data_IF_080958849105
#
_entry.id   IF_080958849105
#
_cell.length_a   1.000
_cell.length_b   1.000
_cell.length_c   1.000
_cell.angle_alpha   90.00
_cell.angle_beta   90.00
_cell.angle_gamma   90.00
#
_symmetry.space_group_name_H-M   'P 1'
#
loop_
_entity.id
_entity.type
_entity.pdbx_description
1 polymer ?
#
# COMPACT_ATOMS: atom_id res chain seq x y z
N UNK A 1 -11.56 -43.37 1.16
CA UNK A 1 -11.80 -42.13 0.88
C UNK A 1 -12.90 -41.09 2.10
N UNK A 2 -11.75 -40.23 2.90
CA UNK A 2 -12.21 -39.46 4.17
C UNK A 2 -11.87 -38.13 3.64
N UNK A 3 -12.01 -37.49 2.42
CA UNK A 3 -12.09 -36.05 2.00
C UNK A 3 -13.45 -36.33 1.09
N UNK A 4 -14.50 -34.91 1.49
CA UNK A 4 -15.92 -34.72 0.85
C UNK A 4 -15.98 -33.09 0.23
N UNK A 5 -16.59 -32.80 -0.12
CA UNK A 5 -16.72 -30.96 -0.84
C UNK A 5 -18.15 -31.18 -0.38
N UNK A 6 -18.79 -30.94 0.62
CA UNK A 6 -20.19 -30.28 1.52
C UNK A 6 -21.24 -29.42 0.65
N UNK A 7 -22.06 -29.53 -0.38
CA UNK A 7 -22.71 -28.30 -0.79
C UNK A 7 -24.03 -28.23 -0.27
N UNK A 8 -25.18 -27.03 -0.14
CA UNK A 8 -25.88 -27.33 -0.07
C UNK A 8 -26.99 -27.60 -1.18
N UNK A 9 -27.81 -28.32 -0.85
CA UNK A 9 -28.82 -28.85 -1.65
C UNK A 9 -29.24 -27.78 -2.76
N UNK A 10 -29.45 -26.66 -2.51
CA UNK A 10 -30.09 -25.17 -3.27
C UNK A 10 -28.81 -24.91 -4.45
N UNK A 11 -27.72 -25.03 -4.19
CA UNK A 11 -26.48 -24.90 -5.16
C UNK A 11 -25.96 -26.09 -5.50
N UNK A 12 -26.49 -26.98 -5.40
CA UNK A 12 -25.66 -28.40 -6.42
C UNK A 12 -25.85 -28.21 -7.49
N UNK A 13 -26.62 -27.45 -8.71
CA UNK A 13 -26.67 -27.26 -9.77
C UNK A 13 -25.38 -26.26 -10.31
N UNK A 14 -24.79 -25.56 -9.01
CA UNK A 14 -23.35 -24.39 -9.15
C UNK A 14 -22.45 -24.96 -9.37
N UNK A 15 -22.39 -26.90 -8.78
CA UNK A 15 -20.90 -27.30 -9.51
C UNK A 15 -21.28 -28.20 -10.09
N UNK A 16 -19.54 -27.42 -10.43
CA UNK A 16 -18.95 -27.73 -12.12
C UNK A 16 -18.20 -29.11 -12.22
N UNK A 17 -17.63 -28.96 -11.61
CA UNK A 17 -16.30 -30.53 -11.49
C UNK A 17 -15.46 -30.36 -9.99
N UNK A 18 -15.30 -32.05 -9.87
CA UNK A 18 -15.22 -31.86 -8.39
C UNK A 18 -13.85 -33.15 -8.93
N UNK A 19 -12.39 -32.69 -8.67
CA UNK A 19 -11.47 -33.72 -8.94
C UNK A 19 -10.52 -33.82 -8.08
N UNK A 20 -9.74 -35.12 -7.73
CA UNK A 20 -8.27 -35.59 -6.50
C UNK A 20 -7.32 -35.13 -7.35
N UNK A 21 -6.42 -34.66 -7.11
CA UNK A 21 -5.36 -34.10 -7.47
C UNK A 21 -4.03 -35.13 -7.04
N UNK A 22 -3.83 -36.31 -7.02
CA UNK A 22 -2.92 -37.76 -6.93
C UNK A 22 -1.50 -36.93 -6.46
N UNK A 23 -1.06 -36.37 -7.82
CA UNK A 23 0.24 -35.83 -8.11
C UNK A 23 0.62 -34.61 -7.00
N UNK A 24 -0.54 -34.14 -6.31
CA UNK A 24 -0.31 -32.58 -5.62
C UNK A 24 0.20 -33.23 -4.08
N UNK A 25 -0.10 -34.59 -3.56
CA UNK A 25 0.26 -34.73 -2.12
C UNK A 25 1.69 -35.37 -2.15
N UNK A 26 2.62 -35.38 -3.18
CA UNK A 26 3.70 -35.39 -2.85
C UNK A 26 4.85 -34.09 -2.38
N UNK A 27 4.57 -33.15 -2.98
CA UNK A 27 4.60 -31.71 -3.01
C UNK A 27 4.06 -31.27 -1.50
N UNK A 28 3.12 -31.35 -1.00
CA UNK A 28 3.04 -31.15 0.31
C UNK A 28 2.70 -32.11 1.56
N UNK A 29 3.04 -33.21 1.25
CA UNK A 29 3.81 -33.99 2.51
C UNK A 29 2.60 -34.51 3.33
N UNK A 30 1.18 -34.49 3.01
CA UNK A 30 0.02 -34.94 3.64
C UNK A 30 -0.33 -36.61 3.43
N UNK A 31 -0.81 -37.59 3.73
CA UNK A 31 -1.84 -38.64 3.36
C UNK A 31 -2.79 -38.52 3.15
N UNK A 32 -3.49 -37.21 2.88
CA UNK A 32 -4.83 -36.44 2.33
C UNK A 32 -4.51 -36.23 0.38
N UNK A 33 -5.29 -36.47 0.07
CA UNK A 33 -5.44 -35.91 -1.75
C UNK A 33 -5.97 -34.44 -1.69
N UNK A 34 -5.27 -33.50 -1.98
CA UNK A 34 -6.20 -32.34 -2.64
C UNK A 34 -7.23 -32.41 -3.43
N UNK A 35 -7.96 -31.45 -2.92
CA UNK A 35 -9.47 -31.75 -3.57
C UNK A 35 -9.82 -30.39 -4.21
N UNK A 36 -10.01 -30.31 -5.51
CA UNK A 36 -10.18 -29.07 -5.96
C UNK A 36 -11.77 -29.29 -6.87
N UNK A 37 -12.73 -28.53 -6.15
CA UNK A 37 -14.16 -28.43 -6.60
C UNK A 37 -13.94 -27.11 -7.38
N UNK A 38 -14.93 -26.80 -8.19
CA UNK A 38 -15.02 -25.93 -9.41
C UNK A 38 -16.33 -25.57 -9.18
N UNK A 39 -17.02 -24.31 -8.81
CA UNK A 39 -18.13 -24.09 -8.55
C UNK A 39 -18.76 -22.89 -9.31
N UNK A 40 -19.49 -22.42 -9.67
CA UNK A 40 -19.97 -21.32 -10.58
C UNK A 40 -20.94 -20.90 -9.40
N UNK A 41 -20.51 -19.39 -9.04
CA UNK A 41 -21.71 -18.58 -8.14
C UNK A 41 -21.95 -17.19 -8.88
N UNK A 42 -23.25 -16.68 -8.85
CA UNK A 42 -24.08 -15.66 -9.12
C UNK A 42 -24.24 -14.71 -8.10
N UNK A 43 -23.20 -14.14 -7.27
CA UNK A 43 -23.63 -13.33 -5.74
C UNK A 43 -23.97 -11.96 -6.31
N UNK A 44 -24.91 -11.21 -6.26
CA UNK A 44 -24.73 -9.70 -5.78
C UNK A 44 -23.62 -9.05 -5.65
N UNK A 45 -22.82 -9.19 -6.16
CA UNK A 45 -21.33 -7.78 -5.99
C UNK A 45 -22.08 -6.68 -5.95
N UNK A 46 -21.83 -5.63 -4.54
CA UNK A 46 -21.66 -4.21 -4.46
C UNK A 46 -20.54 -3.89 -5.11
N UNK A 47 -20.47 -3.04 -6.30
CA UNK A 47 -19.94 -2.29 -7.27
C UNK A 47 -19.00 -1.78 -6.19
N UNK A 48 -17.74 -1.95 -6.24
CA UNK A 48 -17.07 -1.31 -5.43
C UNK A 48 -16.98 -0.14 -6.10
N UNK A 49 -17.05 1.37 -5.19
CA UNK A 49 -16.60 2.28 -5.77
C UNK A 49 -15.02 2.30 -6.42
N UNK A 50 -14.99 2.81 -7.56
CA UNK A 50 -13.45 3.10 -8.51
C UNK A 50 -12.84 3.64 -7.43
N UNK A 51 -11.96 3.07 -6.50
CA UNK A 51 -10.86 3.72 -5.92
C UNK A 51 -10.01 4.20 -6.51
N UNK A 52 -10.02 5.85 -6.47
CA UNK A 52 -8.65 6.20 -6.90
C UNK A 52 -7.78 6.04 -6.09
N UNK A 53 -6.48 5.64 -6.83
CA UNK A 53 -5.60 4.73 -6.32
C UNK A 53 -4.32 6.43 -5.92
N UNK A 54 -3.87 6.59 -5.04
CA UNK A 54 -2.76 7.97 -4.59
C UNK A 54 -1.60 7.24 -5.24
N UNK A 55 -1.19 8.12 -6.24
CA UNK A 55 0.22 8.16 -6.49
C UNK A 55 0.98 7.19 -5.38
N UNK A 56 2.09 5.93 -5.25
CA UNK A 56 2.99 5.63 -4.42
C UNK A 56 4.35 6.27 -5.51
N UNK A 57 5.23 7.23 -4.33
CA UNK A 57 6.05 7.27 -5.04
C UNK A 57 7.47 6.02 -4.35
N UNK A 58 7.89 5.76 -5.39
CA UNK A 58 9.28 4.80 -5.17
C UNK A 58 10.35 6.02 -4.59
N UNK A 59 10.70 5.72 -3.12
CA UNK A 59 11.72 6.62 -2.36
C UNK A 59 13.17 6.26 -2.99
N UNK A 60 13.13 4.77 -3.47
CA UNK A 60 14.93 5.05 -3.82
C UNK A 60 14.54 5.77 -5.21
N UNK A 61 13.97 5.67 -6.17
CA UNK A 61 14.08 6.77 -7.62
C UNK A 61 14.54 8.34 -6.98
N UNK A 62 13.66 8.93 -5.70
CA UNK A 62 14.00 10.39 -5.45
C UNK A 62 15.19 10.54 -4.51
N UNK A 63 15.93 9.50 -4.51
CA UNK A 63 18.01 9.62 -4.09
C UNK A 63 18.54 9.48 -5.09
N UNK A 64 18.29 9.12 -6.55
CA UNK A 64 18.53 9.02 -7.74
C UNK A 64 18.57 11.13 -8.97
N UNK A 65 19.76 11.74 -8.36
CA UNK A 65 19.92 12.78 -8.56
C UNK A 65 19.42 12.85 -10.55
N UNK A 66 20.31 11.77 -11.36
CA UNK A 66 19.75 11.90 -12.50
C UNK A 66 17.83 11.92 -12.98
N UNK A 67 17.53 11.00 -12.36
CA UNK A 67 16.10 10.86 -12.65
C UNK A 67 15.10 12.31 -12.13
N UNK A 68 16.15 13.07 -11.18
CA UNK A 68 15.75 14.13 -10.31
C UNK A 68 15.35 15.26 -11.56
N UNK A 69 16.71 15.33 -11.84
CA UNK A 69 16.72 16.10 -12.92
C UNK A 69 16.19 16.07 -14.65
N UNK A 70 15.81 14.63 -15.03
CA UNK A 70 15.47 14.82 -15.86
C UNK A 70 13.35 15.32 -16.06
N UNK A 71 13.41 14.57 -14.62
CA UNK A 71 11.58 15.41 -13.81
C UNK A 71 11.77 16.87 -14.06
N UNK A 72 12.82 17.65 -13.56
CA UNK A 72 12.37 18.91 -13.25
C UNK A 72 12.81 19.40 -14.84
N UNK A 73 13.98 18.50 -16.21
CA UNK A 73 13.33 19.31 -17.27
C UNK A 73 12.35 19.08 -18.06
N UNK A 74 11.36 17.73 -18.10
CA UNK A 74 10.55 17.82 -18.67
C UNK A 74 9.36 18.74 -17.95
N UNK A 75 9.22 18.85 -16.78
CA UNK A 75 8.51 20.11 -16.00
C UNK A 75 8.92 21.22 -16.93
N UNK A 76 9.87 21.37 -16.98
CA UNK A 76 10.03 23.17 -17.60
C UNK A 76 9.94 23.18 -19.05
N UNK A 77 9.99 22.09 -19.83
CA UNK A 77 9.61 22.19 -20.92
C UNK A 77 7.90 22.14 -21.19
N UNK A 78 7.39 21.47 -20.63
CA UNK A 78 5.76 21.52 -20.75
C UNK A 78 5.73 23.10 -19.69
N UNK A 79 5.88 23.47 -18.99
CA UNK A 79 5.78 24.86 -18.96
C UNK A 79 5.44 25.94 -20.36
N UNK A 80 6.26 25.79 -20.85
CA UNK A 80 6.77 26.66 -21.94
C UNK A 80 5.63 26.17 -23.10
N UNK A 81 5.54 25.24 -23.36
CA UNK A 81 3.85 24.86 -23.69
C UNK A 81 2.53 25.04 -22.95
N UNK A 82 2.32 25.07 -21.70
CA UNK A 82 0.97 25.11 -20.95
C UNK A 82 1.14 26.70 -21.38
N UNK A 83 2.38 27.55 -21.25
CA UNK A 83 1.44 29.02 -21.11
C UNK A 83 1.66 29.82 -22.55
N UNK A 84 1.32 28.95 -23.55
CA UNK A 84 1.29 29.77 -24.73
C UNK A 84 -0.85 29.07 -24.63
N UNK A 85 -1.17 28.33 -24.21
CA UNK A 85 -2.72 27.87 -24.18
C UNK A 85 -3.43 28.99 -23.27
N UNK A 86 -2.59 29.43 -21.94
CA UNK A 86 -3.31 29.60 -20.71
C UNK A 86 -3.73 31.12 -20.32
N UNK A 87 -3.66 31.97 -21.40
CA UNK A 87 -4.43 32.70 -21.33
C UNK A 87 -5.95 33.61 -21.33
N UNK A 88 -6.86 32.25 -21.27
CA UNK A 88 -8.31 32.22 -21.52
C UNK A 88 -8.63 31.58 -20.24
N UNK A 89 -7.85 30.75 -19.60
CA UNK A 89 -8.49 30.12 -18.52
C UNK A 89 -8.47 30.40 -17.53
N UNK A 90 -9.27 30.24 -16.13
CA UNK A 90 -9.31 30.60 -15.01
C UNK A 90 -8.30 30.00 -13.87
N UNK A 91 -8.15 30.56 -12.51
CA UNK A 91 -6.96 30.16 -11.84
C UNK A 91 -7.09 28.61 -11.48
N UNK A 92 -8.78 28.13 -11.26
CA UNK A 92 -8.67 26.55 -10.89
C UNK A 92 -8.22 25.79 -12.40
N UNK A 93 -8.53 26.04 -13.15
CA UNK A 93 -8.08 25.47 -14.29
C UNK A 93 -6.81 25.13 -14.43
N UNK A 94 -5.75 26.16 -14.54
CA UNK A 94 -4.25 26.59 -14.38
C UNK A 94 -4.07 25.47 -13.32
N UNK A 95 -4.51 25.66 -12.11
CA UNK A 95 -4.09 24.94 -10.82
C UNK A 95 -4.07 23.26 -11.62
N UNK A 96 -5.28 22.91 -11.77
CA UNK A 96 -5.82 21.87 -11.74
C UNK A 96 -4.99 21.30 -12.97
N UNK A 97 -4.56 22.10 -13.79
CA UNK A 97 -3.37 21.43 -14.84
C UNK A 97 -2.11 21.14 -14.28
N UNK A 98 -1.21 22.47 -13.54
CA UNK A 98 -0.31 21.81 -12.69
C UNK A 98 -0.35 20.76 -12.46
N UNK A 99 -1.19 20.82 -11.33
CA UNK A 99 -1.18 19.33 -10.15
C UNK A 99 -1.38 17.95 -11.42
N UNK A 100 -2.38 17.70 -12.30
CA UNK A 100 -2.02 16.60 -13.21
C UNK A 100 -0.59 16.46 -13.93
N UNK A 101 -0.23 17.68 -14.23
CA UNK A 101 0.87 17.35 -14.89
C UNK A 101 2.40 16.98 -13.93
N UNK A 102 1.94 17.78 -12.61
CA UNK A 102 3.24 16.98 -11.81
C UNK A 102 2.80 15.74 -11.16
N UNK A 103 1.27 15.20 -10.95
CA UNK A 103 1.03 13.85 -10.59
C UNK A 103 1.24 12.52 -11.85
N UNK A 104 1.16 13.26 -13.52
CA UNK A 104 1.72 12.36 -14.30
C UNK A 104 2.80 11.69 -14.46
N UNK A 105 3.87 13.27 -14.84
CA UNK A 105 5.49 12.74 -14.02
C UNK A 105 5.77 12.32 -13.62
N UNK A 106 5.23 12.74 -12.41
CA UNK A 106 5.33 11.76 -10.77
C UNK A 106 5.70 10.32 -10.69
N UNK A 107 4.28 9.83 -11.54
CA UNK A 107 3.85 8.74 -11.82
C UNK A 107 5.12 8.12 -12.97
N UNK A 108 5.85 8.85 -13.98
CA UNK A 108 6.45 8.23 -14.89
C UNK A 108 7.85 7.95 -14.52
N UNK A 109 8.06 8.94 -13.82
CA UNK A 109 9.29 8.87 -12.95
C UNK A 109 9.85 7.78 -12.02
N UNK A 110 9.09 8.35 -10.94
CA UNK A 110 9.20 7.91 -9.75
C UNK A 110 7.59 6.83 -8.91
N UNK A 111 7.23 6.40 -10.10
CA UNK A 111 5.93 5.91 -9.96
C UNK A 111 6.84 4.17 -9.31
N UNK A 112 5.77 3.59 -8.42
CA UNK A 112 6.44 2.31 -8.22
C UNK A 112 5.53 1.49 -8.79
N UNK A 113 6.37 0.54 -9.86
CA UNK A 113 5.24 0.14 -10.41
C UNK A 113 5.13 -1.67 -10.65
N UNK A 114 6.10 -1.68 -9.04
CA UNK A 114 6.10 -3.36 -8.61
C UNK A 114 4.69 -3.50 -8.05
N UNK A 115 4.18 -4.32 -8.74
CA UNK A 115 3.09 -5.13 -8.47
C UNK A 115 3.71 -5.84 -7.57
N UNK A 116 3.99 -6.02 -6.25
CA UNK A 116 4.24 -6.61 -5.30
C UNK A 116 3.14 -7.61 -5.41
N UNK A 117 3.85 -8.92 -5.83
CA UNK A 117 3.57 -10.49 -6.06
C UNK A 117 3.09 -10.38 -4.39
N UNK A 118 1.78 -9.96 -4.18
CA UNK A 118 1.40 -10.40 -2.60
C UNK A 118 0.94 -11.68 -2.69
N UNK A 119 1.33 -12.39 -3.10
CA UNK A 119 1.13 -13.83 -3.00
C UNK A 119 2.01 -15.07 -2.86
N UNK A 120 3.47 -14.59 -2.88
CA UNK A 120 5.11 -15.16 -3.00
C UNK A 120 5.56 -15.18 -0.67
N UNK A 121 5.76 -16.49 -0.24
CA UNK A 121 6.17 -16.17 1.34
C UNK A 121 7.42 -15.93 1.12
N UNK A 122 7.75 -14.26 1.64
CA UNK A 122 9.26 -13.73 1.12
C UNK A 122 10.90 -14.69 1.13
N UNK A 123 10.88 -15.69 2.38
CA UNK A 123 11.49 -16.36 2.99
C UNK A 123 12.02 -17.55 1.66
N UNK A 124 11.10 -17.86 0.89
CA UNK A 124 10.49 -18.96 -0.36
C UNK A 124 11.77 -18.47 -1.29
N UNK A 125 12.70 -18.96 -1.61
CA UNK A 125 13.53 -18.52 -2.45
C UNK A 125 13.77 -19.62 -3.87
N UNK A 126 14.13 -18.94 -4.84
CA UNK A 126 14.18 -19.98 -5.76
C UNK A 126 14.95 -20.89 -6.47
N UNK A 127 16.11 -20.86 -4.84
CA UNK A 127 16.84 -22.87 -4.90
C UNK A 127 15.79 -23.38 -4.33
N UNK A 128 14.99 -23.07 -3.29
CA UNK A 128 14.44 -23.58 -2.55
C UNK A 128 12.95 -24.62 -3.25
N UNK A 129 12.32 -23.53 -4.07
CA UNK A 129 11.47 -23.60 -5.44
C UNK A 129 12.19 -24.89 -6.28
N UNK A 130 13.45 -25.11 -6.36
CA UNK A 130 13.78 -26.20 -7.17
C UNK A 130 14.05 -27.36 -6.18
N UNK A 131 14.50 -27.28 -5.11
CA UNK A 131 14.46 -28.59 -4.79
C UNK A 131 13.15 -28.94 -4.28
N UNK A 132 12.19 -28.49 -3.65
CA UNK A 132 10.73 -28.75 -3.76
C UNK A 132 10.20 -29.59 -4.79
N UNK A 133 10.54 -28.73 -5.90
CA UNK A 133 9.63 -29.68 -7.41
C UNK A 133 10.64 -30.55 -7.81
N UNK A 134 12.37 -30.84 -7.63
CA UNK A 134 12.66 -31.82 -7.09
C UNK A 134 12.38 -33.33 -6.07
N UNK A 135 11.87 -32.99 -5.29
CA UNK A 135 10.87 -33.79 -4.44
C UNK A 135 9.76 -34.00 -5.06
N UNK A 136 9.14 -33.04 -5.53
CA UNK A 136 7.64 -33.48 -6.33
C UNK A 136 7.97 -34.51 -7.43
N UNK A 137 9.18 -34.06 -8.12
CA UNK A 137 9.35 -35.20 -9.25
C UNK A 137 9.44 -36.10 -8.72
N UNK A 138 10.17 -36.75 -8.01
CA UNK A 138 10.43 -38.07 -7.14
C UNK A 138 9.40 -38.78 -6.70
N UNK A 139 8.54 -37.99 -6.13
CA UNK A 139 7.31 -38.74 -5.96
C UNK A 139 6.52 -38.79 -6.49
N UNK A 140 6.39 -38.79 -7.84
CA UNK A 140 5.73 -38.89 -9.29
C UNK A 140 6.36 -40.13 -9.42
N UNK A 141 7.35 -39.89 -9.33
CA UNK A 141 8.49 -41.66 -9.93
C UNK A 141 7.84 -42.63 -9.21
N UNK A 142 7.99 -42.35 -8.08
CA UNK A 142 7.59 -43.68 -7.08
C UNK A 142 6.19 -43.71 -7.25
N UNK A 143 5.52 -42.66 -7.51
CA UNK A 143 3.80 -43.14 -7.79
C UNK A 143 3.76 -44.25 -8.92
N UNK A 144 4.68 -43.90 -9.95
CA UNK A 144 4.48 -44.75 -11.32
C UNK A 144 5.32 -46.08 -11.17
N UNK A 145 6.22 -46.52 -10.07
CA UNK A 145 6.40 -47.72 -9.76
C UNK A 145 6.34 -48.11 -9.01
N UNK A 146 5.24 -48.07 -8.22
CA UNK A 146 4.51 -48.66 -6.89
C UNK A 146 4.42 -50.18 -7.57
N UNK A 147 5.08 -50.95 -6.66
CA UNK A 147 4.50 -52.38 -6.69
C UNK A 147 5.73 -53.07 -7.89
N UNK A 148 6.53 -52.24 -8.08
CA UNK A 148 7.41 -52.73 -9.02
C UNK A 148 8.94 -53.24 -8.25
N UNK A 149 9.35 -54.09 -8.82
CA UNK A 149 11.46 -54.83 -8.00
C UNK A 149 12.09 -53.64 -7.86
N UNK A 150 12.35 -51.84 -8.21
CA UNK A 150 12.56 -50.72 -7.84
C UNK A 150 11.83 -50.24 -6.88
N UNK A 151 10.57 -50.55 -6.75
CA UNK A 151 10.04 -49.92 -5.69
C UNK A 151 11.13 -48.63 -4.51
N UNK A 152 11.52 -49.95 -4.13
CA UNK A 152 12.27 -49.31 -3.24
C UNK A 152 13.23 -48.01 -3.49
N UNK A 153 13.95 -48.11 -4.31
CA UNK A 153 14.59 -47.15 -4.96
C UNK A 153 14.21 -45.96 -5.16
N UNK A 154 12.93 -46.08 -5.83
CA UNK A 154 12.13 -45.01 -6.11
C UNK A 154 11.77 -43.83 -4.70
N UNK A 155 11.20 -44.74 -3.50
CA UNK A 155 10.82 -45.00 -2.52
C UNK A 155 11.88 -43.78 -1.75
N UNK A 156 12.99 -44.51 -1.61
CA UNK A 156 14.46 -44.03 -1.08
C UNK A 156 14.68 -42.51 -1.61
N UNK A 157 14.94 -42.30 -2.78
CA UNK A 157 15.11 -41.46 -3.68
C UNK A 157 14.19 -40.34 -3.03
N UNK A 158 12.85 -40.22 -3.16
CA UNK A 158 11.81 -39.48 -2.62
C UNK A 158 11.76 -39.13 -1.21
N UNK A 159 12.48 -40.20 -0.03
CA UNK A 159 12.30 -40.06 1.22
C UNK A 159 13.78 -39.16 1.82
N UNK A 160 14.50 -39.17 0.76
CA UNK A 160 15.74 -38.51 1.01
C UNK A 160 15.50 -37.17 0.51
N UNK A 161 15.10 -36.88 -0.55
CA UNK A 161 15.03 -35.11 -0.94
C UNK A 161 13.70 -34.75 0.26
N UNK A 162 13.11 -35.51 0.57
CA UNK A 162 12.20 -34.88 1.52
C UNK A 162 12.54 -34.41 2.98
N UNK A 163 13.81 -35.49 3.41
CA UNK A 163 14.39 -35.06 4.28
C UNK A 163 15.31 -33.18 4.12
N UNK A 164 15.92 -33.43 2.96
CA UNK A 164 16.49 -32.60 2.99
C UNK A 164 16.13 -30.94 2.18
N UNK A 165 14.62 -31.19 1.60
CA UNK A 165 13.98 -30.18 1.97
C UNK A 165 13.29 -29.65 2.93
N UNK A 166 13.04 -30.80 3.96
CA UNK A 166 12.53 -30.30 5.31
C UNK A 166 13.68 -29.38 5.82
N UNK A 167 14.72 -29.95 5.95
CA UNK A 167 15.91 -29.18 6.68
C UNK A 167 16.34 -28.11 5.93
N UNK A 168 16.21 -27.81 4.43
CA UNK A 168 16.89 -26.44 4.08
C UNK A 168 15.69 -25.67 4.40
N UNK A 169 14.07 -25.82 4.26
CA UNK A 169 12.72 -24.99 4.54
C UNK A 169 13.11 -24.38 6.14
N UNK A 170 13.13 -25.34 7.18
CA UNK A 170 13.42 -24.90 8.20
C UNK A 170 14.34 -23.84 8.51
N UNK A 171 15.66 -24.32 8.38
CA UNK A 171 16.55 -23.52 7.64
C UNK A 171 16.37 -22.40 7.78
N UNK A 172 16.16 -21.93 6.62
CA UNK A 172 15.60 -21.00 5.57
C UNK A 172 14.32 -19.92 6.48
N UNK A 173 13.87 -20.51 7.12
CA UNK A 173 12.54 -20.26 7.80
C UNK A 173 13.06 -19.26 9.00
N UNK A 174 13.84 -20.06 10.02
CA UNK A 174 14.78 -19.70 10.76
C UNK A 174 15.59 -19.17 10.34
N UNK A 175 16.08 -18.71 9.32
CA UNK A 175 17.43 -17.51 9.14
C UNK A 175 16.62 -16.30 8.70
N UNK A 176 15.27 -16.58 8.16
CA UNK A 176 14.35 -15.53 7.96
C UNK A 176 13.93 -14.56 8.88
N UNK A 177 13.61 -15.54 9.71
CA UNK A 177 12.86 -14.55 11.13
C UNK A 177 13.97 -14.20 11.97
N UNK A 178 15.57 -14.54 11.73
CA UNK A 178 16.11 -13.69 12.30
C UNK A 178 16.91 -12.75 11.64
N UNK A 179 16.98 -12.54 10.39
CA UNK A 179 17.11 -11.62 9.38
C UNK A 179 16.04 -10.25 10.13
N UNK A 180 14.65 -10.71 10.22
CA UNK A 180 13.64 -9.79 10.26
C UNK A 180 13.92 -9.20 11.87
N UNK A 181 14.67 -10.25 12.72
CA UNK A 181 14.80 -9.69 14.04
C UNK A 181 15.45 -8.45 13.73
N UNK A 182 16.84 -8.69 13.18
CA UNK A 182 17.79 -7.58 13.22
C UNK A 182 17.50 -6.45 12.41
N UNK A 183 16.81 -6.75 11.31
CA UNK A 183 15.96 -5.48 10.71
C UNK A 183 15.17 -4.30 11.72
N UNK A 184 14.15 -5.18 12.12
CA UNK A 184 13.50 -4.71 13.22
C UNK A 184 14.14 -3.30 14.44
N UNK A 185 15.83 -3.94 14.47
CA UNK A 185 16.30 -3.68 16.08
C UNK A 185 16.87 -2.85 15.17
N UNK A 186 17.76 -2.89 14.44
CA UNK A 186 18.56 -1.69 13.66
C UNK A 186 17.36 -0.50 13.16
N UNK A 187 16.38 -0.81 12.57
CA UNK A 187 14.94 0.32 12.65
C UNK A 187 15.19 1.08 13.97
N UNK A 188 14.56 0.25 15.14
CA UNK A 188 14.55 1.06 16.38
C UNK A 188 15.62 1.78 16.70
N UNK A 189 16.92 1.23 16.38
CA UNK A 189 18.11 1.70 17.03
C UNK A 189 18.55 3.08 16.38
N UNK A 190 17.93 2.62 15.16
CA UNK A 190 17.95 4.21 14.42
C UNK A 190 17.21 4.98 14.29
N UNK A 191 16.24 4.82 15.52
CA UNK A 191 14.50 6.13 15.75
C UNK A 191 14.28 6.22 14.13
N UNK A 192 14.06 4.89 13.21
CA UNK A 192 13.03 5.04 12.28
C UNK A 192 11.73 4.00 12.56
N UNK A 193 11.03 4.92 12.78
CA UNK A 193 9.20 4.15 13.20
C UNK A 193 8.65 3.72 11.82
N UNK A 194 9.21 4.62 10.27
CA UNK A 194 8.70 4.26 9.73
C UNK A 194 9.10 2.69 9.06
N UNK A 195 9.89 2.25 9.03
CA UNK A 195 10.96 1.00 8.57
C UNK A 195 10.33 0.32 9.64
N UNK A 196 10.29 0.29 10.82
CA UNK A 196 9.54 -0.79 12.19
C UNK A 196 8.43 -1.08 11.80
N UNK A 197 7.40 -0.09 11.60
CA UNK A 197 6.22 0.00 11.16
C UNK A 197 5.71 -0.50 10.26
N UNK A 198 6.20 -0.75 9.19
CA UNK A 198 6.38 -1.49 8.03
C UNK A 198 6.21 -2.79 8.23
N UNK A 199 8.05 -3.23 9.01
CA UNK A 199 8.10 -4.78 8.93
C UNK A 199 7.10 -5.02 9.92
N UNK A 200 6.68 -4.35 11.56
CA UNK A 200 5.52 -4.86 11.73
C UNK A 200 4.50 -5.24 10.98
N UNK A 201 3.79 -4.53 10.28
CA UNK A 201 2.74 -4.25 9.30
C UNK A 201 2.80 -6.04 8.53
N UNK A 202 4.41 -5.81 7.52
CA UNK A 202 4.30 -7.29 7.41
C UNK A 202 4.62 -8.78 8.28
N UNK A 203 4.86 -8.38 9.22
CA UNK A 203 4.81 -9.57 10.01
C UNK A 203 3.43 -10.08 10.47
N UNK A 204 2.34 -8.88 11.01
CA UNK A 204 0.98 -8.98 11.20
C UNK A 204 0.38 -9.90 10.07
N UNK A 205 0.77 -9.43 9.16
CA UNK A 205 -0.19 -9.38 7.97
C UNK A 205 -1.47 -8.86 7.75
N UNK A 206 -1.84 -8.85 6.67
CA UNK A 206 -2.92 -7.97 5.71
C UNK A 206 -4.51 -8.51 7.07
N UNK A 207 -4.00 -8.70 8.40
CA UNK A 207 -5.72 -8.70 9.15
C UNK A 207 -6.29 -7.82 8.75
N UNK A 208 -7.48 -8.18 8.99
CA UNK A 208 -9.04 -7.73 8.62
C UNK A 208 -8.52 -6.15 9.45
N UNK A 209 -8.76 -5.19 9.13
CA UNK A 209 -9.29 -3.96 10.12
C UNK A 209 -10.67 -4.34 10.91
N UNK A 210 -10.29 -4.89 11.72
CA UNK A 210 -11.78 -5.07 12.77
C UNK A 210 -11.80 -3.64 13.08
N UNK A 211 -12.87 -3.00 12.23
CA UNK A 211 -13.88 -1.92 12.69
C UNK A 211 -14.25 -2.35 14.05
N UNK A 212 -13.14 -2.36 14.87
CA UNK A 212 -14.08 -2.43 16.22
C UNK A 212 -14.72 -1.53 16.95
N UNK A 213 -14.81 -0.33 16.63
CA UNK A 213 -15.92 0.90 17.02
C UNK A 213 -16.52 0.95 15.89
N UNK A 214 -17.74 0.38 15.94
CA UNK A 214 -19.29 0.42 15.56
C UNK A 214 -19.62 2.39 15.43
N UNK A 215 -19.78 2.93 14.51
CA UNK A 215 -20.00 4.31 14.35
C UNK A 215 -21.65 4.17 15.47
N UNK A 216 -22.01 5.14 16.09
CA UNK A 216 -23.34 5.06 16.98
C UNK A 216 -23.78 6.61 16.71
N UNK A 217 -25.20 6.13 16.40
CA UNK A 217 -25.90 7.62 16.46
C UNK A 217 -26.02 8.24 17.82
N UNK A 218 -26.40 9.36 18.29
CA UNK A 218 -26.74 10.29 19.51
C UNK A 218 -27.55 9.19 20.54
N UNK A 219 -28.24 8.42 20.09
CA UNK A 219 -29.09 7.67 20.88
C UNK A 219 -28.65 6.47 21.12
N UNK A 220 -27.34 5.93 20.83
CA UNK A 220 -26.34 4.70 20.75
C UNK A 220 -27.02 3.89 20.10
N UNK A 221 -27.77 3.85 19.10
CA UNK A 221 -27.86 2.74 17.86
C UNK A 221 -26.72 3.19 16.77
N UNK A 222 -26.50 1.68 16.58
CA UNK A 222 -25.13 1.65 15.55
C UNK A 222 -25.86 1.86 13.80
N UNK A 223 -24.84 2.37 13.91
CA UNK A 223 -25.33 2.92 11.97
C UNK A 223 -24.24 1.85 11.55
N UNK A 224 -25.30 1.24 10.48
CA UNK A 224 -24.68 0.63 9.35
C UNK A 224 -24.08 0.72 8.11
N UNK A 225 -25.07 2.34 7.62
CA UNK A 225 -25.00 2.93 6.28
C UNK A 225 -23.28 3.88 6.15
N UNK A 226 -22.89 4.12 5.49
CA UNK A 226 -21.82 4.46 4.92
C UNK A 226 -22.17 5.96 4.58
N UNK A 227 -23.22 6.40 4.62
CA UNK A 227 -23.55 7.65 4.13
C UNK A 227 -24.07 8.49 5.37
N UNK A 228 -25.42 7.28 6.90
CA UNK A 228 -25.57 7.77 7.99
C UNK A 228 -24.03 8.11 8.60
N UNK A 229 -22.89 7.38 8.77
CA UNK A 229 -22.28 7.40 9.67
C UNK A 229 -21.55 8.39 9.54
N UNK A 230 -21.59 8.96 7.85
CA UNK A 230 -20.45 10.45 7.55
C UNK A 230 -21.60 11.41 7.65
N UNK A 231 -22.78 11.65 7.91
CA UNK A 231 -24.06 12.73 8.62
C UNK A 231 -23.13 12.73 10.02
N UNK A 232 -23.14 11.46 10.88
CA UNK A 232 -22.95 11.62 12.28
C UNK A 232 -21.54 11.86 12.37
N UNK A 233 -20.72 12.14 11.74
CA UNK A 233 -19.19 12.23 11.98
C UNK A 233 -19.41 14.05 11.85
N UNK A 234 -20.04 14.33 10.86
CA UNK A 234 -20.82 15.46 10.45
C UNK A 234 -21.02 16.78 11.64
N UNK A 235 -22.24 16.03 12.23
CA UNK A 235 -22.48 16.38 13.43
C UNK A 235 -21.70 16.13 14.07
N UNK A 236 -21.09 15.49 15.07
CA UNK A 236 -20.02 15.28 15.88
C UNK A 236 -18.65 16.81 15.36
N UNK A 237 -18.36 16.49 14.27
CA UNK A 237 -17.54 17.76 14.51
C UNK A 237 -18.35 19.28 14.61
N UNK A 238 -19.30 19.70 13.94
CA UNK A 238 -19.93 20.79 13.78
C UNK A 238 -20.26 21.14 15.46
N UNK A 239 -20.49 20.08 16.45
CA UNK A 239 -20.93 20.18 17.69
C UNK A 239 -19.74 20.54 18.35
N UNK A 240 -18.89 19.76 18.38
CA UNK A 240 -17.11 20.12 18.64
C UNK A 240 -16.09 21.33 18.42
N UNK A 241 -16.20 21.56 17.42
CA UNK A 241 -15.87 22.59 16.88
C UNK A 241 -16.16 24.17 16.44
N UNK A 242 -17.62 24.18 15.99
CA UNK A 242 -18.62 25.28 15.97
C UNK A 242 -19.11 25.02 17.63
N UNK A 243 -18.70 25.78 18.82
CA UNK A 243 -19.26 26.02 19.86
C UNK A 243 -19.08 27.60 20.05
N UNK A 244 -20.15 27.81 19.91
CA UNK A 244 -20.36 29.91 20.35
C UNK A 244 -19.52 30.14 21.30
N UNK A 245 -18.58 29.94 21.74
CA UNK A 245 -17.96 30.22 22.99
C UNK A 245 -17.90 32.38 22.87
N UNK A 246 -18.60 32.34 24.44
CA UNK A 246 -18.65 33.87 24.80
C UNK A 246 -17.58 34.36 24.84
N UNK A 247 -17.22 35.11 23.93
CA UNK A 247 -15.97 35.85 24.24
C UNK A 247 -16.17 36.84 24.54
N UNK A 248 -15.37 37.33 26.02
CA UNK A 248 -15.76 38.50 26.85
C UNK A 248 -14.84 39.55 25.63
N UNK A 249 -15.57 40.61 25.21
CA UNK A 249 -14.86 41.49 24.39
C UNK A 249 -13.95 42.59 25.63
N UNK A 250 -14.13 42.65 26.49
CA UNK A 250 -13.33 42.96 27.79
C UNK A 250 -11.91 42.56 27.40
N UNK A 251 -11.99 41.35 27.40
CA UNK A 251 -10.82 40.27 27.46
C UNK A 251 -9.99 40.70 26.26
N UNK A 252 -10.71 40.50 25.02
CA UNK A 252 -10.23 40.75 24.06
C UNK A 252 -9.64 42.52 23.49
N UNK A 253 -10.21 43.40 24.58
CA UNK A 253 -9.80 44.81 24.04
C UNK A 253 -8.29 44.44 25.09
N UNK A 254 -8.12 43.55 26.26
CA UNK A 254 -6.75 43.81 27.22
C UNK A 254 -5.77 42.95 26.57
N UNK A 255 -6.11 42.45 25.28
CA UNK A 255 -5.15 41.44 24.45
C UNK A 255 -4.10 42.91 23.47
N UNK A 256 -2.98 42.57 23.83
CA UNK A 256 -2.32 43.82 23.20
C UNK A 256 -2.26 43.48 21.65
N UNK A 257 -3.11 44.23 20.96
CA UNK A 257 -2.57 43.80 19.48
C UNK A 257 -0.69 44.23 19.10
N UNK A 258 -0.80 43.07 18.23
CA UNK A 258 0.75 43.13 18.03
C UNK A 258 1.25 44.66 17.24
N UNK A 259 1.76 45.45 17.62
CA UNK A 259 2.10 46.47 16.55
C UNK A 259 3.20 46.51 16.04
N UNK A 260 2.77 45.62 14.48
CA UNK A 260 3.62 45.39 13.74
C UNK A 260 4.32 46.74 13.18
N UNK A 261 5.51 47.09 13.36
CA UNK A 261 5.96 47.81 12.30
C UNK A 261 5.32 48.02 11.06
N UNK A 262 5.16 49.43 10.61
CA UNK A 262 4.22 49.49 9.34
C UNK A 262 5.12 48.56 7.83
N UNK A 263 6.46 48.57 8.20
CA UNK A 263 6.84 47.27 7.45
C UNK A 263 6.71 45.99 7.33
N UNK A 264 6.87 45.73 8.89
CA UNK A 264 6.19 44.35 8.70
C UNK A 264 4.96 44.28 8.47
N UNK A 265 3.98 45.07 8.24
CA UNK A 265 2.67 44.99 8.15
C UNK A 265 3.21 44.78 6.67
N UNK A 266 3.74 45.68 5.68
CA UNK A 266 4.10 46.16 4.41
C UNK A 266 4.45 44.31 3.73
N UNK A 267 5.50 43.78 4.56
CA UNK A 267 6.00 42.46 4.29
C UNK A 267 4.60 41.26 4.20
N UNK A 268 3.73 41.20 4.95
CA UNK A 268 2.64 40.25 5.00
C UNK A 268 1.66 39.82 3.62
N UNK A 269 1.72 41.52 2.79
CA UNK A 269 0.93 41.29 1.56
C UNK A 269 1.44 41.44 0.59
N UNK A 270 3.10 41.47 0.72
CA UNK A 270 3.97 41.20 -0.28
C UNK A 270 3.84 39.97 -1.19
N UNK A 271 3.97 39.83 -2.34
CA UNK A 271 4.29 38.91 -3.05
C UNK A 271 5.42 37.80 -2.61
N UNK A 272 4.90 36.65 -2.34
CA UNK A 272 6.31 35.80 -1.92
C UNK A 272 7.33 35.63 -2.84
N UNK A 273 8.65 35.57 -2.60
CA UNK A 273 9.73 35.87 -4.01
C UNK A 273 10.16 34.35 -4.02
N UNK A 274 10.22 33.38 -5.43
CA UNK A 274 10.91 32.37 -5.42
C UNK A 274 11.95 31.80 -4.19
N UNK A 275 12.65 32.55 -4.08
CA UNK A 275 13.34 32.19 -2.91
C UNK A 275 12.71 31.36 -1.63
N UNK A 276 12.06 32.51 -1.24
CA UNK A 276 10.67 32.62 0.10
C UNK A 276 10.14 30.86 -0.35
N UNK A 277 9.69 30.61 -1.57
CA UNK A 277 8.71 29.54 -1.46
C UNK A 277 9.42 28.27 -2.20
N UNK A 278 10.74 27.89 -2.30
CA UNK A 278 11.93 27.19 -2.25
C UNK A 278 12.52 26.94 -1.01
N UNK A 279 12.54 27.95 -0.24
CA UNK A 279 12.30 27.55 1.46
C UNK A 279 11.87 27.05 2.33
N UNK A 280 10.49 27.56 1.93
CA UNK A 280 9.03 26.56 2.10
C UNK A 280 8.93 25.33 1.64
N UNK A 281 8.76 24.99 0.21
CA UNK A 281 9.16 23.81 0.16
C UNK A 281 9.91 22.57 1.05
N UNK A 282 11.48 23.48 0.88
CA UNK A 282 12.65 22.36 1.50
C UNK A 282 11.67 22.09 2.60
N UNK A 283 11.02 23.07 4.03
CA UNK A 283 10.97 22.87 5.21
C UNK A 283 10.03 21.77 5.11
N UNK A 284 9.13 21.52 3.65
CA UNK A 284 7.73 19.99 3.99
C UNK A 284 8.13 19.08 4.59
N UNK A 285 7.79 18.33 5.45
CA UNK A 285 7.73 17.10 6.38
C UNK A 285 7.87 16.10 4.88
N UNK A 286 8.54 15.47 4.47
CA UNK A 286 8.49 13.98 3.63
C UNK A 286 7.63 12.67 4.61
N UNK A 287 6.88 11.86 3.36
CA UNK A 287 6.57 10.99 4.48
C UNK A 287 4.87 11.01 4.95
N UNK A 288 4.77 12.33 4.92
CA UNK A 288 3.62 12.85 4.89
C UNK A 288 2.36 12.63 4.21
N UNK A 289 1.15 12.54 4.04
CA UNK A 289 -0.22 12.02 2.96
C UNK A 289 -0.40 13.56 2.76
N UNK A 290 -0.19 13.30 1.54
CA UNK A 290 -0.60 14.66 0.40
C UNK A 290 -1.66 14.88 0.92
N UNK A 291 -2.07 16.77 0.58
CA UNK A 291 -3.60 17.17 0.77
C UNK A 291 -4.77 16.79 -0.26
N UNK A 292 -5.34 17.76 -0.56
CA UNK A 292 -6.93 17.05 -1.39
C UNK A 292 -6.21 17.25 -3.00
N UNK A 293 -5.29 17.67 -3.41
CA UNK A 293 -4.51 17.88 -4.67
C UNK A 293 -3.97 16.41 -4.63
N UNK A 294 -4.19 15.57 -3.71
CA UNK A 294 -3.07 13.98 -4.13
C UNK A 294 -1.37 14.24 -4.31
N UNK A 295 -0.78 15.53 -4.28
CA UNK A 295 0.43 16.12 -4.39
C UNK A 295 1.76 15.34 -3.50
N UNK A 296 2.06 14.40 -3.55
CA UNK A 296 2.71 14.51 -1.93
C UNK A 296 4.07 15.34 -2.07
N UNK A 297 4.93 15.67 -0.67
CA UNK A 297 5.54 16.76 -0.25
C UNK A 297 7.22 16.10 -1.09
N UNK A 298 7.43 15.21 -0.99
CA UNK A 298 8.76 14.69 -2.29
C UNK A 298 8.84 15.03 -3.35
N UNK A 299 7.54 15.31 -3.90
CA UNK A 299 7.42 15.32 -5.41
C UNK A 299 7.38 17.19 -5.66
N UNK A 300 6.97 17.51 -4.83
CA UNK A 300 6.94 19.17 -4.51
C UNK A 300 9.02 19.75 -4.44
N UNK A 301 9.20 19.04 -3.92
CA UNK A 301 11.15 19.05 -3.34
C UNK A 301 11.38 18.30 -4.57
N UNK A 302 11.32 17.78 -5.32
CA UNK A 302 12.07 16.90 -6.37
C UNK A 302 12.12 17.76 -7.61
N UNK A 303 10.57 18.75 -8.17
CA UNK A 303 10.24 19.27 -8.79
C UNK A 303 11.07 20.77 -8.89
N UNK A 304 11.94 21.20 -7.88
CA UNK A 304 12.92 21.99 -7.55
C UNK A 304 12.05 23.78 -8.38
N UNK A 305 12.99 24.45 -8.61
CA UNK A 305 13.03 26.08 -9.32
C UNK A 305 11.07 25.86 -10.25
N UNK A 306 11.16 24.91 -10.71
CA UNK A 306 9.64 25.07 -11.53
C UNK A 306 8.64 25.21 -10.64
N UNK A 307 8.45 24.59 -9.90
CA UNK A 307 7.22 24.24 -8.89
C UNK A 307 7.29 25.22 -8.18
N UNK A 308 8.61 25.49 -7.69
CA UNK A 308 8.34 27.18 -7.18
C UNK A 308 8.65 28.21 -7.77
N UNK A 309 8.71 28.63 -9.68
CA UNK A 309 8.35 29.70 -10.01
C UNK A 309 7.06 29.74 -10.15
N UNK A 310 6.00 28.37 -10.37
CA UNK A 310 4.74 28.22 -10.33
C UNK A 310 3.48 28.72 -9.39
N UNK A 311 4.38 28.04 -7.98
CA UNK A 311 3.42 28.84 -6.71
C UNK A 311 3.62 29.86 -6.18
#
# INVERSE_FOLDING_TARGET
>A
MLDYVLVNRKFRSSVQDVRAHRGATGGIGTDHHLFRAKIRLHLKCRRKTEKKYRLRLDQSKLTDNCLVSAFQIDLANENKSIRRDNKTLSVNEKFTNFVNSVLERGRHYFGNNKSIHKGGKEWFTPELKEIVDKKAKAYVDWQLHRSTTNENKYRNRYRTLAKIVQNKVYARQHAYWEELSIDIENAVKVHDPTTTFQIIRRLRGNGQSINRMAVQDKNGLTLTNSKDQLNRWKEYFDEMLNVDTTINEQVLQQIPSPTLHDEELSRQDAVPTVDEVVKAIGQIKNKKAPGKDDVPAELLKAGGHYIAEWL
#
